data_IF_882453588333
#
_entry.id   IF_882453588333
#
_cell.length_a   1.000
_cell.length_b   1.000
_cell.length_c   1.000
_cell.angle_alpha   90.00
_cell.angle_beta   90.00
_cell.angle_gamma   90.00
#
_symmetry.space_group_name_H-M   'P 1'
#
loop_
_entity.id
_entity.type
_entity.pdbx_description
1 polymer ?
#
# COMPACT_ATOMS: atom_id res chain seq x y z
N UNK A 1 -32.66 -19.48 51.42
CA UNK A 1 -32.86 -17.99 50.16
C UNK A 1 -31.49 -18.30 50.00
N UNK A 2 -31.44 -18.95 48.38
CA UNK A 2 -30.05 -19.08 47.87
C UNK A 2 -30.54 -18.28 46.74
N UNK A 3 -29.53 -17.93 46.94
CA UNK A 3 -29.08 -16.46 45.49
C UNK A 3 -27.88 -16.95 44.52
N UNK A 4 -28.24 -17.38 44.09
CA UNK A 4 -27.36 -17.99 42.81
C UNK A 4 -27.36 -16.77 41.18
N UNK A 5 -26.46 -15.76 41.11
CA UNK A 5 -26.66 -14.78 40.13
C UNK A 5 -26.81 -15.97 38.44
N UNK A 6 -27.61 -15.42 38.06
CA UNK A 6 -28.42 -16.16 36.57
C UNK A 6 -26.82 -15.37 35.64
N UNK A 7 -25.94 -16.59 35.38
CA UNK A 7 -25.26 -16.23 34.51
C UNK A 7 -25.90 -16.22 32.95
N UNK A 8 -26.26 -14.94 32.90
CA UNK A 8 -26.53 -14.37 31.24
C UNK A 8 -26.23 -14.85 30.38
N UNK A 9 -26.30 -16.22 29.17
CA UNK A 9 -25.69 -16.96 28.58
C UNK A 9 -25.79 -15.41 27.24
N UNK A 10 -24.61 -15.15 27.19
CA UNK A 10 -24.08 -13.92 25.94
C UNK A 10 -23.85 -14.78 24.69
N UNK A 11 -25.01 -14.89 24.09
CA UNK A 11 -25.74 -15.68 22.70
C UNK A 11 -24.74 -15.11 21.61
N UNK A 12 -23.66 -15.53 21.54
CA UNK A 12 -22.51 -15.27 20.30
C UNK A 12 -23.21 -14.80 19.40
N UNK A 13 -23.53 -13.66 18.84
CA UNK A 13 -23.79 -13.30 17.59
C UNK A 13 -22.95 -14.09 16.87
N UNK A 14 -23.92 -15.10 16.06
CA UNK A 14 -23.12 -15.48 14.78
C UNK A 14 -22.92 -14.33 13.26
N UNK A 15 -21.60 -13.81 13.47
CA UNK A 15 -21.53 -12.59 12.11
C UNK A 15 -21.63 -13.33 10.64
N UNK A 16 -22.16 -13.28 9.79
CA UNK A 16 -22.23 -13.69 8.74
C UNK A 16 -21.24 -12.87 8.06
N UNK A 17 -20.63 -13.64 7.19
CA UNK A 17 -19.84 -12.73 6.02
C UNK A 17 -19.71 -11.67 5.57
N UNK A 18 -21.76 -11.46 5.27
CA UNK A 18 -22.16 -10.03 4.92
C UNK A 18 -21.84 -8.81 5.83
N UNK A 19 -21.69 -9.25 6.78
CA UNK A 19 -21.93 -8.30 8.16
C UNK A 19 -20.14 -7.72 8.18
N UNK A 20 -19.63 -8.64 7.64
CA UNK A 20 -17.92 -8.59 7.97
C UNK A 20 -18.02 -6.97 6.50
N UNK A 21 -18.18 -7.45 5.24
CA UNK A 21 -18.39 -6.27 4.17
C UNK A 21 -18.73 -5.01 4.62
N UNK A 22 -20.29 -5.19 5.64
CA UNK A 22 -20.23 -3.93 5.99
C UNK A 22 -19.70 -3.20 7.51
N UNK A 23 -18.93 -3.64 7.92
CA UNK A 23 -17.82 -3.58 8.74
C UNK A 23 -16.44 -2.94 8.49
N UNK A 24 -16.36 -3.29 7.18
CA UNK A 24 -15.59 -3.27 6.31
C UNK A 24 -15.41 -1.31 5.78
N UNK A 25 -16.51 -1.34 5.45
CA UNK A 25 -17.37 -0.25 4.73
C UNK A 25 -16.59 1.09 5.50
N UNK A 26 -16.33 2.07 4.49
CA UNK A 26 -16.04 3.27 5.15
C UNK A 26 -17.02 4.96 4.66
N UNK A 27 -16.77 5.57 4.79
CA UNK A 27 -17.19 6.52 4.74
C UNK A 27 -16.54 7.89 3.88
N UNK A 28 -16.63 7.37 2.74
CA UNK A 28 -15.53 7.82 1.47
C UNK A 28 -15.41 9.71 1.53
N UNK A 29 -16.40 10.41 1.61
CA UNK A 29 -16.39 11.77 1.77
C UNK A 29 -15.44 12.40 3.37
N UNK A 30 -15.67 11.24 4.53
CA UNK A 30 -14.71 11.59 5.41
C UNK A 30 -13.22 11.17 5.29
N UNK A 31 -13.17 10.02 4.84
CA UNK A 31 -11.67 9.55 4.71
C UNK A 31 -10.94 10.22 3.69
N UNK A 32 -11.55 10.50 2.41
CA UNK A 32 -10.99 11.56 2.02
C UNK A 32 -10.53 12.56 2.48
N UNK A 33 -11.23 13.55 3.21
CA UNK A 33 -11.41 14.93 3.82
C UNK A 33 -9.94 14.37 5.42
N UNK A 34 -9.88 13.51 5.80
CA UNK A 34 -9.02 12.84 6.83
C UNK A 34 -7.52 12.89 6.03
N UNK A 35 -7.84 12.24 4.84
CA UNK A 35 -6.28 11.73 4.07
C UNK A 35 -5.85 13.08 3.18
N UNK A 36 -6.23 13.93 2.85
CA UNK A 36 -5.97 15.43 2.24
C UNK A 36 -5.58 16.42 3.50
N UNK A 37 -6.11 16.16 4.04
CA UNK A 37 -5.42 16.99 5.76
C UNK A 37 -4.48 16.14 5.81
N UNK A 38 -4.44 15.05 6.16
CA UNK A 38 -3.19 14.40 6.49
C UNK A 38 -1.91 14.20 5.64
N UNK A 39 -2.31 14.41 4.30
CA UNK A 39 -1.28 15.08 3.33
C UNK A 39 -0.68 15.92 3.33
N UNK A 40 -1.77 17.18 3.36
CA UNK A 40 -1.00 18.49 3.51
C UNK A 40 -0.15 18.52 4.87
N UNK A 41 -0.80 18.45 5.65
CA UNK A 41 -0.23 18.59 7.26
C UNK A 41 1.31 18.11 6.97
N UNK A 42 1.78 16.12 7.02
CA UNK A 42 2.43 16.17 7.16
C UNK A 42 3.75 16.64 5.77
N UNK A 43 3.06 16.82 4.81
CA UNK A 43 4.21 17.84 3.83
C UNK A 43 4.74 19.51 4.13
N UNK A 44 4.28 19.68 4.98
CA UNK A 44 4.28 21.33 5.36
C UNK A 44 5.00 21.11 7.06
N UNK A 45 4.87 20.27 7.64
CA UNK A 45 5.39 20.09 8.49
C UNK A 45 6.89 20.09 8.99
N UNK A 46 7.27 19.90 7.83
CA UNK A 46 8.86 19.55 7.55
C UNK A 46 9.47 20.33 6.32
N UNK A 47 9.01 21.63 5.97
CA UNK A 47 8.96 22.83 5.22
C UNK A 47 9.00 22.39 4.18
N UNK A 48 8.65 21.38 3.56
CA UNK A 48 8.23 20.51 1.68
C UNK A 48 6.83 21.73 1.35
N UNK A 49 6.36 21.65 0.25
CA UNK A 49 5.18 22.30 -0.50
C UNK A 49 4.90 21.13 -1.73
N UNK A 50 5.84 20.39 -2.17
CA UNK A 50 5.86 19.53 -3.29
C UNK A 50 6.07 17.93 -2.65
N UNK A 51 5.15 17.18 -3.70
CA UNK A 51 5.50 15.31 -3.31
C UNK A 51 5.99 14.70 -5.22
N UNK A 52 6.48 13.44 -4.55
CA UNK A 52 6.58 13.09 -5.85
C UNK A 52 5.74 11.83 -5.56
N UNK A 53 5.85 11.04 -6.71
CA UNK A 53 5.26 9.52 -6.45
C UNK A 53 5.48 9.15 -7.99
N UNK A 54 5.21 7.70 -7.87
CA UNK A 54 5.69 6.56 -9.00
C UNK A 54 4.24 6.04 -9.76
N UNK A 55 3.80 6.65 -10.50
CA UNK A 55 2.57 6.40 -11.05
C UNK A 55 2.59 4.99 -11.88
N UNK A 56 2.10 4.01 -11.48
CA UNK A 56 1.95 2.50 -12.07
C UNK A 56 0.80 2.44 -13.45
N UNK A 57 -0.04 3.18 -13.37
CA UNK A 57 -1.14 3.16 -13.73
C UNK A 57 -2.33 2.28 -13.14
N UNK A 58 -2.03 1.79 -11.76
CA UNK A 58 -3.09 1.40 -11.11
C UNK A 58 -3.42 2.04 -9.70
N UNK A 59 -4.68 1.19 -9.24
CA UNK A 59 -5.52 1.48 -8.65
C UNK A 59 -4.88 2.76 -7.51
N UNK A 60 -4.24 2.54 -6.85
CA UNK A 60 -3.48 2.66 -5.69
C UNK A 60 -2.78 4.14 -5.49
N UNK A 61 -1.67 3.83 -6.97
CA UNK A 61 -0.86 5.45 -6.99
C UNK A 61 -2.08 6.45 -7.55
N UNK A 62 -2.80 5.91 -8.46
CA UNK A 62 -4.18 7.01 -8.84
C UNK A 62 -4.65 7.40 -7.56
N UNK A 63 -5.09 6.68 -6.57
CA UNK A 63 -5.21 7.37 -5.39
C UNK A 63 -4.80 8.31 -4.61
N UNK A 64 -3.37 8.00 -4.68
CA UNK A 64 -2.59 8.71 -4.21
C UNK A 64 -2.55 10.10 -4.99
N UNK A 65 -2.22 9.82 -5.78
CA UNK A 65 -2.01 10.94 -6.95
C UNK A 65 -3.36 12.04 -6.75
N UNK A 66 -4.56 11.35 -6.94
CA UNK A 66 -5.67 11.94 -6.89
C UNK A 66 -5.67 13.13 -5.30
N UNK A 67 -5.53 12.46 -4.37
CA UNK A 67 -5.34 13.01 -3.07
C UNK A 67 -4.52 14.01 -3.09
N UNK A 68 -3.42 13.72 -3.25
CA UNK A 68 -1.92 14.55 -3.39
C UNK A 68 -2.58 15.64 -3.73
N UNK A 69 -3.17 16.17 -5.35
CA UNK A 69 -3.49 17.04 -6.43
C UNK A 69 -4.53 17.96 -5.58
N UNK A 70 -5.34 17.56 -4.83
CA UNK A 70 -6.26 18.17 -3.61
C UNK A 70 -5.71 18.36 -2.09
N UNK A 71 -4.50 17.85 -2.65
CA UNK A 71 -4.01 18.61 -0.73
C UNK A 71 -3.65 19.95 -0.80
N UNK A 72 -2.18 19.75 -2.19
CA UNK A 72 -1.19 20.52 -2.25
C UNK A 72 -1.98 21.47 -3.37
N UNK A 73 -2.49 21.57 -4.51
CA UNK A 73 -2.92 21.63 -5.79
C UNK A 73 -1.61 21.09 -6.94
N UNK A 74 -2.05 20.63 -7.88
CA UNK A 74 -1.77 19.89 -9.17
C UNK A 74 -0.09 20.28 -9.30
N UNK A 75 0.42 21.65 -9.58
CA UNK A 75 1.54 22.10 -9.48
C UNK A 75 2.18 21.60 -8.89
N UNK A 76 1.93 21.30 -7.70
CA UNK A 76 2.81 20.56 -6.32
C UNK A 76 3.15 19.41 -6.57
N UNK A 77 2.77 18.70 -7.49
CA UNK A 77 2.63 17.02 -7.70
C UNK A 77 3.11 16.81 -8.72
N UNK A 78 4.60 15.91 -8.60
CA UNK A 78 4.95 14.97 -9.46
C UNK A 78 4.74 13.59 -9.81
N UNK A 79 3.99 13.45 -11.21
CA UNK A 79 3.91 11.77 -10.97
C UNK A 79 4.92 11.76 -12.30
N UNK A 80 5.59 10.05 -11.41
CA UNK A 80 6.61 9.71 -12.35
C UNK A 80 6.19 8.37 -12.89
N UNK A 81 6.30 8.36 -14.03
CA UNK A 81 6.09 6.62 -15.20
C UNK A 81 7.85 6.12 -15.24
N UNK A 82 7.62 5.03 -14.89
CA UNK A 82 8.84 4.02 -14.67
C UNK A 82 9.00 2.93 -15.47
N UNK A 83 8.40 3.36 -16.80
CA UNK A 83 8.50 1.54 -17.80
C UNK A 83 10.02 0.92 -17.29
N UNK A 84 9.68 -0.38 -17.51
CA UNK A 84 10.60 -1.37 -18.52
C UNK A 84 10.12 -2.04 -19.73
N UNK A 85 10.64 -2.66 -20.47
CA UNK A 85 10.94 -3.11 -21.41
C UNK A 85 9.60 -4.15 -21.33
N UNK A 86 9.26 -4.71 -20.75
CA UNK A 86 8.27 -5.86 -20.22
C UNK A 86 7.04 -4.97 -19.49
N UNK A 87 7.26 -3.67 -19.76
CA UNK A 87 5.68 -3.35 -18.63
C UNK A 87 4.73 -3.31 -19.61
N UNK A 88 3.32 -3.33 -19.53
CA UNK A 88 2.50 -3.24 -20.22
C UNK A 88 1.90 -1.57 -20.40
N UNK A 89 2.12 -1.41 -21.94
CA UNK A 89 1.31 -0.43 -22.53
C UNK A 89 -0.04 0.32 -21.99
N UNK A 90 -0.57 -0.21 -22.14
CA UNK A 90 -2.21 -0.26 -20.98
C UNK A 90 -1.83 1.04 -19.55
N UNK A 91 -0.54 0.19 -18.90
CA UNK A 91 -0.39 0.96 -17.74
C UNK A 91 0.18 2.18 -17.97
N UNK A 92 0.95 2.26 -18.52
CA UNK A 92 1.63 3.62 -19.31
C UNK A 92 0.35 4.75 -19.57
N UNK A 93 -0.78 3.83 -20.54
CA UNK A 93 -1.90 4.68 -21.10
C UNK A 93 -2.76 5.28 -19.83
N UNK A 94 -2.75 4.53 -19.10
CA UNK A 94 -3.61 4.77 -17.68
C UNK A 94 -3.11 5.92 -16.82
N UNK A 95 -1.94 5.98 -16.54
CA UNK A 95 -0.86 6.81 -15.99
C UNK A 95 -1.33 7.88 -16.59
N UNK A 96 -1.13 8.26 -17.97
CA UNK A 96 -1.10 9.60 -18.64
C UNK A 96 -2.57 9.95 -18.97
N UNK A 97 -3.76 9.05 -18.75
CA UNK A 97 -4.98 9.37 -18.74
C UNK A 97 -5.09 10.30 -17.25
N UNK A 98 -4.54 9.90 -16.24
CA UNK A 98 -4.43 10.07 -14.87
C UNK A 98 -3.99 11.56 -14.72
N UNK A 99 -2.76 11.81 -15.14
CA UNK A 99 -1.97 12.54 -15.15
C UNK A 99 -2.98 14.24 -16.16
N UNK A 100 -3.25 14.10 -17.09
CA UNK A 100 -4.20 15.26 -17.75
C UNK A 100 -5.51 15.13 -17.11
N UNK A 101 -6.29 14.49 -16.66
CA UNK A 101 -7.57 14.36 -15.60
C UNK A 101 -6.74 15.27 -14.29
N UNK A 102 -5.56 14.96 -13.47
CA UNK A 102 -5.53 16.09 -12.57
C UNK A 102 -4.95 17.27 -12.79
N UNK A 103 -4.33 17.20 -14.29
CA UNK A 103 -3.35 18.46 -14.26
C UNK A 103 -1.96 18.50 -13.31
N UNK A 104 -1.53 17.29 -13.26
CA UNK A 104 -0.45 17.25 -12.31
C UNK A 104 0.99 17.12 -13.31
N UNK A 105 2.18 17.63 -12.79
CA UNK A 105 3.40 17.56 -13.83
C UNK A 105 3.60 16.02 -14.03
N UNK A 106 4.15 15.27 -14.88
CA UNK A 106 5.19 14.33 -14.82
C UNK A 106 6.43 14.09 -15.68
N UNK A 107 6.50 12.80 -15.56
CA UNK A 107 8.10 12.96 -16.27
C UNK A 107 8.34 11.12 -16.17
N UNK A 108 9.13 10.62 -17.64
CA UNK A 108 8.74 9.22 -17.56
C UNK A 108 10.24 9.02 -17.83
N UNK A 109 10.85 7.91 -16.96
CA UNK A 109 12.22 7.37 -17.08
C UNK A 109 11.95 6.11 -17.32
N UNK A 110 12.32 5.91 -18.57
CA UNK A 110 12.96 4.52 -18.94
C UNK A 110 13.63 3.64 -18.04
N UNK A 111 13.47 2.69 -17.15
CA UNK A 111 14.50 1.93 -16.46
C UNK A 111 14.90 0.93 -17.03
N UNK A 112 14.73 0.27 -17.71
CA UNK A 112 15.20 -0.84 -19.29
C UNK A 112 16.71 -0.73 -18.91
N UNK A 113 17.52 0.93 -19.20
CA UNK A 113 18.91 1.01 -19.64
C UNK A 113 19.31 0.84 -17.88
N UNK A 114 19.21 0.58 -17.02
CA UNK A 114 19.10 0.26 -15.53
C UNK A 114 19.33 -0.68 -15.32
N UNK A 115 18.29 -1.79 -15.93
CA UNK A 115 18.20 -2.87 -14.71
C UNK A 115 18.87 -3.90 -15.74
N UNK A 116 18.96 -3.72 -17.38
CA UNK A 116 19.21 -4.94 -18.41
C UNK A 116 20.79 -5.29 -18.05
N UNK A 117 22.08 -4.20 -17.57
CA UNK A 117 23.52 -4.61 -16.93
C UNK A 117 23.33 -5.11 -15.74
N UNK A 118 22.41 -5.54 -15.08
CA UNK A 118 22.34 -6.23 -13.62
C UNK A 118 21.65 -7.19 -14.04
N UNK A 119 20.81 -7.13 -14.98
CA UNK A 119 20.43 -8.83 -16.01
C UNK A 119 21.59 -9.52 -16.43
N UNK A 120 21.96 -8.84 -16.88
CA UNK A 120 23.38 -9.26 -17.57
C UNK A 120 24.39 -10.05 -16.83
N UNK A 121 24.33 -9.13 -16.12
CA UNK A 121 25.54 -9.48 -14.72
C UNK A 121 25.80 -10.87 -13.87
N UNK A 122 24.17 -11.12 -13.97
CA UNK A 122 23.90 -12.29 -12.61
C UNK A 122 23.50 -13.71 -13.77
N UNK A 123 23.82 -13.22 -15.21
CA UNK A 123 23.48 -14.34 -16.03
C UNK A 123 21.96 -15.09 -16.08
N UNK A 124 21.31 -16.20 -16.91
CA UNK A 124 19.74 -16.68 -17.54
C UNK A 124 19.40 -16.90 -15.63
N UNK A 125 19.96 -16.85 -14.81
CA UNK A 125 19.36 -17.84 -13.45
C UNK A 125 18.70 -16.86 -12.42
N UNK A 126 18.06 -15.54 -13.59
CA UNK A 126 17.11 -15.04 -11.70
C UNK A 126 16.45 -15.34 -12.12
N UNK A 127 15.14 -15.52 -11.25
CA UNK A 127 14.17 -15.64 -10.63
C UNK A 127 13.23 -14.56 -11.47
N UNK A 128 11.91 -14.80 -11.69
CA UNK A 128 10.95 -13.38 -11.93
C UNK A 128 10.50 -12.58 -10.71
N UNK A 129 10.61 -13.19 -9.19
CA UNK A 129 10.63 -12.51 -8.03
C UNK A 129 12.07 -11.93 -8.07
N UNK A 130 13.40 -12.03 -8.23
CA UNK A 130 14.71 -11.56 -7.68
C UNK A 130 14.34 -9.85 -9.11
N UNK A 131 14.26 -10.64 -10.59
CA UNK A 131 13.80 -9.90 -11.40
C UNK A 131 12.85 -8.08 -10.86
N UNK A 132 11.64 -9.00 -10.74
CA UNK A 132 10.87 -8.06 -10.29
C UNK A 132 11.63 -6.83 -8.92
N UNK A 133 11.89 -7.22 -7.80
CA UNK A 133 12.71 -7.28 -6.50
C UNK A 133 13.81 -5.85 -7.41
N UNK A 134 14.71 -6.37 -8.22
CA UNK A 134 15.33 -5.30 -8.72
C UNK A 134 14.84 -4.01 -9.25
N UNK A 135 13.90 -4.76 -10.24
CA UNK A 135 13.05 -3.33 -11.38
C UNK A 135 12.47 -2.76 -9.93
N UNK A 136 11.62 -3.41 -8.82
CA UNK A 136 10.76 -2.03 -7.75
C UNK A 136 12.09 -1.08 -6.88
N UNK A 137 12.98 -1.78 -7.02
CA UNK A 137 14.58 -1.24 -6.61
C UNK A 137 14.87 0.16 -7.08
N UNK A 138 14.95 -0.13 -8.25
CA UNK A 138 15.77 0.74 -9.32
C UNK A 138 14.76 2.18 -9.57
N UNK A 139 13.10 1.71 -9.83
CA UNK A 139 12.14 2.91 -9.75
C UNK A 139 12.25 3.69 -8.41
N UNK A 140 12.27 2.85 -7.28
CA UNK A 140 12.49 3.64 -5.88
C UNK A 140 13.69 4.41 -6.31
N UNK A 141 14.94 3.85 -6.54
CA UNK A 141 16.29 5.15 -6.85
C UNK A 141 15.63 6.00 -7.68
N UNK A 142 15.16 5.80 -8.97
CA UNK A 142 14.68 7.00 -9.27
C UNK A 142 13.81 7.94 -9.17
N UNK A 143 12.83 7.39 -8.28
CA UNK A 143 11.76 7.73 -7.30
C UNK A 143 12.11 9.11 -6.14
N UNK A 144 13.00 8.77 -5.52
CA UNK A 144 13.93 9.06 -4.34
C UNK A 144 15.16 10.63 -4.95
N UNK A 145 15.63 9.76 -6.26
CA UNK A 145 16.43 11.26 -7.08
C UNK A 145 15.62 12.47 -7.18
N UNK A 146 14.75 11.85 -7.96
CA UNK A 146 13.60 13.16 -8.46
C UNK A 146 12.70 13.98 -7.20
N UNK A 147 12.65 13.08 -6.01
CA UNK A 147 12.58 13.97 -4.81
C UNK A 147 13.45 14.99 -4.05
N UNK A 148 14.57 14.52 -4.37
CA UNK A 148 15.68 15.43 -3.83
C UNK A 148 15.79 16.37 -5.16
N UNK A 149 16.22 15.93 -6.70
CA UNK A 149 15.85 17.57 -7.43
C UNK A 149 14.52 18.45 -7.46
N UNK A 150 13.39 17.89 -7.07
CA UNK A 150 12.58 19.04 -7.16
C UNK A 150 11.88 19.34 -5.09
N UNK A 151 13.04 18.97 -4.95
CA UNK A 151 12.81 19.45 -2.75
C UNK A 151 11.56 18.98 -2.64
N UNK A 152 10.98 17.83 -2.82
CA UNK A 152 9.64 17.82 -2.58
C UNK A 152 10.04 15.93 -1.47
N UNK A 153 8.98 15.54 -1.11
CA UNK A 153 9.02 14.38 -0.06
C UNK A 153 8.19 13.41 -0.98
N UNK A 154 8.37 11.99 -0.99
CA UNK A 154 8.33 10.42 -1.87
C UNK A 154 7.04 10.55 -0.97
N UNK A 155 6.05 10.34 -1.81
CA UNK A 155 4.40 9.78 -1.84
C UNK A 155 4.45 8.48 -1.89
N UNK A 156 4.24 7.30 -1.23
CA UNK A 156 4.04 6.17 -1.06
C UNK A 156 2.54 5.95 -1.75
N UNK A 157 2.15 4.34 -2.14
CA UNK A 157 1.24 4.05 -2.63
C UNK A 157 0.90 2.45 -2.25
N UNK A 158 1.68 2.17 -1.21
CA UNK A 158 0.79 0.95 -0.37
C UNK A 158 -0.13 1.03 0.24
N UNK A 159 -0.96 -0.02 0.22
CA UNK A 159 -2.13 -0.27 0.75
C UNK A 159 -2.00 -1.10 1.96
N UNK A 160 -2.85 -1.25 3.11
CA UNK A 160 -3.22 -1.87 4.21
C UNK A 160 -2.69 -3.73 3.71
N UNK A 161 -3.48 -3.95 3.10
CA UNK A 161 -3.71 -5.40 2.74
C UNK A 161 -2.28 -5.53 2.05
N UNK A 162 -1.75 -5.06 1.42
CA UNK A 162 -0.06 -5.27 1.11
C UNK A 162 1.05 -5.28 1.81
N UNK A 163 0.51 -4.43 2.81
CA UNK A 163 2.22 -4.07 3.89
C UNK A 163 1.36 -5.20 4.85
N UNK A 164 0.66 -5.53 5.37
CA UNK A 164 -0.29 -6.99 6.00
C UNK A 164 0.59 -8.09 5.82
N UNK A 165 0.08 -8.62 4.91
CA UNK A 165 0.78 -9.80 3.71
C UNK A 165 1.77 -9.66 3.48
N UNK A 166 2.85 -8.58 3.09
CA UNK A 166 4.04 -8.47 3.00
C UNK A 166 4.24 -8.26 1.58
N UNK A 167 3.24 -7.96 0.21
CA UNK A 167 3.35 -7.84 -0.45
C UNK A 167 3.77 -6.69 -1.22
N UNK A 168 4.94 -6.38 -1.34
CA UNK A 168 5.49 -5.33 -1.58
C UNK A 168 6.75 -5.76 -1.35
N UNK A 169 8.32 -5.07 -2.11
CA UNK A 169 9.47 -5.05 -1.67
C UNK A 169 9.76 -4.40 -1.16
N UNK A 170 10.54 -4.33 0.11
CA UNK A 170 11.33 -4.12 0.98
C UNK A 170 12.48 -3.03 -0.02
N UNK A 171 12.14 -1.88 0.60
CA UNK A 171 13.77 -0.87 0.53
C UNK A 171 12.97 -0.67 -1.30
N UNK A 172 11.82 -1.29 -2.20
CA UNK A 172 11.45 -1.25 -3.30
C UNK A 172 10.37 -0.08 -3.07
N UNK A 173 8.88 -0.75 -3.53
CA UNK A 173 7.72 -0.07 -3.91
C UNK A 173 7.55 0.34 -2.51
N UNK A 174 7.31 -0.31 -1.65
CA UNK A 174 7.67 0.17 -0.44
C UNK A 174 8.47 1.35 0.72
N UNK A 175 8.97 1.70 -0.15
CA UNK A 175 10.04 2.77 0.19
C UNK A 175 9.06 4.22 0.27
N UNK A 176 8.72 5.22 1.17
CA UNK A 176 8.36 6.54 0.76
C UNK A 176 8.48 7.32 2.11
N UNK A 177 8.18 8.79 2.33
CA UNK A 177 8.57 9.40 3.24
C UNK A 177 7.19 9.73 4.00
N UNK A 178 5.77 9.34 3.48
CA UNK A 178 4.43 9.11 3.46
C UNK A 178 4.02 8.37 3.18
N UNK A 179 2.75 8.04 3.35
CA UNK A 179 1.97 6.34 3.03
C UNK A 179 0.41 6.79 3.47
N UNK A 180 0.05 7.74 2.77
CA UNK A 180 -1.74 8.22 2.57
C UNK A 180 -2.80 7.16 3.07
N UNK A 181 -2.39 6.42 2.24
CA UNK A 181 -3.15 5.01 1.84
C UNK A 181 -2.84 3.77 2.44
N UNK A 182 -2.10 3.79 3.58
CA UNK A 182 -1.55 2.62 4.48
C UNK A 182 -1.84 2.08 5.02
N UNK A 183 -3.01 2.66 5.53
CA UNK A 183 -4.36 2.27 6.87
C UNK A 183 -5.74 1.76 6.03
N UNK A 184 -5.73 1.83 4.59
CA UNK A 184 -6.85 1.07 3.89
C UNK A 184 -6.68 0.10 3.03
N UNK A 185 -7.75 -0.94 3.46
CA UNK A 185 -7.98 -1.98 2.68
C UNK A 185 -8.15 -2.06 1.12
N UNK A 186 -7.78 -2.89 0.45
CA UNK A 186 -7.52 -3.21 -0.95
C UNK A 186 -9.27 -3.02 -1.72
N UNK A 187 -10.44 -3.54 -1.24
CA UNK A 187 -11.63 -3.05 -0.83
C UNK A 187 -12.25 -1.72 -0.87
N UNK A 188 -11.37 -1.08 0.07
CA UNK A 188 -11.76 0.37 0.19
C UNK A 188 -11.12 1.17 -0.40
N UNK A 189 -9.68 1.08 -0.93
CA UNK A 189 -8.93 2.05 -2.09
C UNK A 189 -10.11 1.69 -3.44
N UNK A 190 -10.76 1.03 -3.75
CA UNK A 190 -11.66 0.47 -4.74
C UNK A 190 -12.70 1.52 -4.44
N UNK A 191 -13.06 1.37 -3.37
CA UNK A 191 -15.02 2.43 -2.65
C UNK A 191 -14.52 3.98 -3.18
N UNK A 192 -12.91 4.35 -2.45
CA UNK A 192 -12.80 5.48 -1.96
C UNK A 192 -12.11 6.26 -3.64
N UNK A 193 -11.67 5.36 -4.58
CA UNK A 193 -11.08 5.75 -5.84
C UNK A 193 -12.13 5.99 -6.64
N UNK A 194 -13.26 5.29 -6.98
CA UNK A 194 -14.72 5.49 -7.22
C UNK A 194 -15.31 7.24 -6.71
N UNK A 195 -15.28 6.80 -5.08
CA UNK A 195 -16.04 8.09 -4.79
C UNK A 195 -15.01 9.82 -4.99
N UNK A 196 -13.67 9.43 -5.42
CA UNK A 196 -13.02 10.65 -5.88
C UNK A 196 -12.59 10.87 -7.42
N UNK A 197 -13.64 10.29 -8.04
CA UNK A 197 -13.77 10.26 -9.52
C UNK A 197 -12.27 9.74 -10.15
N UNK A 198 -11.88 8.98 -9.31
CA UNK A 198 -10.68 7.91 -10.28
C UNK A 198 -11.04 7.27 -11.76
N UNK A 199 -9.85 7.10 -13.08
CA UNK A 199 -11.09 7.32 -14.33
C UNK A 199 -11.33 5.69 -14.29
N UNK A 200 -12.43 5.24 -14.76
CA UNK A 200 -13.03 3.85 -14.65
C UNK A 200 -12.61 3.06 -15.73
N UNK A 201 -11.30 3.12 -16.67
CA UNK A 201 -10.31 2.24 -17.07
C UNK A 201 -9.28 1.58 -16.14
N UNK A 202 -9.11 2.71 -15.15
CA UNK A 202 -8.24 1.98 -13.64
C UNK A 202 -8.93 1.32 -12.63
N UNK A 203 -10.10 2.16 -12.66
CA UNK A 203 -11.17 1.05 -11.62
C UNK A 203 -10.96 -0.43 -12.20
N UNK A 204 -11.14 -0.45 -13.38
CA UNK A 204 -11.57 -1.86 -13.67
C UNK A 204 -10.74 -2.59 -14.45
N UNK A 205 -9.39 -2.39 -14.00
CA UNK A 205 -7.54 -2.89 -14.50
C UNK A 205 -7.86 -3.86 -12.97
N UNK A 206 -7.58 -5.21 -13.48
CA UNK A 206 -7.00 -6.13 -12.68
C UNK A 206 -5.68 -5.99 -12.17
N UNK A 207 -6.09 -5.69 -10.60
CA UNK A 207 -4.56 -5.45 -9.82
C UNK A 207 -3.55 -6.82 -10.23
N UNK A 208 -2.29 -5.72 -10.24
CA UNK A 208 -1.40 -6.67 -10.89
C UNK A 208 0.44 -5.48 -10.52
N UNK A 209 0.99 -6.25 -9.80
CA UNK A 209 2.67 -5.44 -9.69
C UNK A 209 3.45 -5.07 -11.30
N UNK A 210 2.63 -5.97 -12.18
CA UNK A 210 2.85 -5.46 -13.76
C UNK A 210 5.13 -5.71 -13.79
N UNK A 211 5.22 -6.70 -12.77
CA UNK A 211 6.75 -6.86 -13.00
C UNK A 211 7.26 -7.68 -14.18
N UNK A 212 5.92 -8.54 -14.78
CA UNK A 212 6.39 -9.86 -15.44
C UNK A 212 5.04 -10.03 -16.30
N UNK A 213 4.69 -10.21 -17.57
CA UNK A 213 3.59 -10.20 -18.33
C UNK A 213 2.45 -11.20 -17.52
N UNK A 214 1.61 -10.79 -17.74
CA UNK A 214 0.12 -11.98 -17.10
C UNK A 214 0.26 -12.07 -15.69
N UNK A 215 1.14 -11.08 -15.14
CA UNK A 215 0.82 -11.65 -13.63
C UNK A 215 -0.15 -10.51 -13.02
N UNK A 216 -0.80 -11.38 -12.10
CA UNK A 216 -1.85 -10.36 -11.36
C UNK A 216 -1.64 -11.24 -9.80
N UNK A 217 -1.88 -9.93 -8.84
CA UNK A 217 -1.90 -10.05 -7.20
C UNK A 217 -2.66 -10.99 -6.78
N UNK A 218 -3.94 -11.63 -6.93
CA UNK A 218 -5.11 -12.56 -7.15
C UNK A 218 -4.08 -13.98 -7.32
N UNK A 219 -3.76 -14.05 -8.77
CA UNK A 219 -3.51 -15.24 -9.25
C UNK A 219 -1.87 -15.77 -8.27
N UNK A 220 -1.49 -14.84 -7.88
CA UNK A 220 0.02 -15.40 -7.46
C UNK A 220 -0.44 -15.39 -5.98
N UNK A 221 -1.25 -14.65 -5.14
CA UNK A 221 -1.50 -14.88 -4.16
C UNK A 221 -2.70 -16.28 -4.23
N UNK A 222 -3.23 -16.44 -4.92
CA UNK A 222 -4.43 -17.76 -4.82
C UNK A 222 -5.61 -17.23 -3.71
N UNK A 223 -5.85 -15.97 -3.87
CA UNK A 223 -7.02 -15.49 -2.75
C UNK A 223 -7.91 -14.41 -3.49
N UNK A 224 -8.59 -13.59 -3.30
CA UNK A 224 -9.37 -12.71 -3.65
C UNK A 224 -9.30 -11.72 -2.41
N UNK A 225 -8.79 -10.45 -2.97
CA UNK A 225 -8.75 -9.06 -2.47
C UNK A 225 -9.97 -8.98 -1.45
N UNK A 226 -11.46 -9.58 -1.93
CA UNK A 226 -12.83 -9.17 -1.10
C UNK A 226 -12.49 -10.10 0.04
N UNK A 227 -12.24 -11.70 -0.07
CA UNK A 227 -12.15 -12.63 0.85
C UNK A 227 -10.99 -12.41 2.31
N UNK A 228 -9.46 -11.65 1.42
CA UNK A 228 -8.66 -11.79 2.55
C UNK A 228 -8.72 -10.64 3.35
N UNK A 229 -9.30 -9.27 2.61
CA UNK A 229 -9.49 -8.39 3.48
C UNK A 229 -10.78 -8.71 4.60
N UNK A 230 -11.64 -9.14 4.54
CA UNK A 230 -12.04 -9.72 5.93
C UNK A 230 -11.66 -10.33 6.86
N UNK A 231 -10.87 -11.55 6.36
CA UNK A 231 -10.04 -12.28 7.07
C UNK A 231 -9.09 -11.46 7.83
N UNK A 232 -8.28 -10.30 7.02
CA UNK A 232 -7.20 -9.45 7.79
C UNK A 232 -8.12 -8.45 8.97
N UNK A 233 -9.12 -7.93 8.28
CA UNK A 233 -9.40 -7.15 9.00
C UNK A 233 -10.24 -7.70 10.57
N UNK A 234 -10.77 -8.82 10.51
CA UNK A 234 -11.20 -9.86 11.85
C UNK A 234 -10.27 -10.25 12.80
N UNK A 235 -9.18 -10.68 11.94
CA UNK A 235 -7.71 -11.23 13.15
C UNK A 235 -6.87 -9.97 13.06
N UNK A 236 -6.85 -8.42 12.38
CA UNK A 236 -5.83 -7.30 13.10
C UNK A 236 -6.70 -6.40 13.81
N UNK A 237 -7.94 -6.03 13.09
CA UNK A 237 -8.70 -4.70 13.54
C UNK A 237 -9.39 -5.14 14.85
N UNK A 238 -10.37 -6.30 14.51
CA UNK A 238 -10.78 -6.66 15.79
C UNK A 238 -9.94 -7.71 16.57
N UNK A 239 -8.91 -8.25 16.30
CA UNK A 239 -8.11 -8.93 17.24
C UNK A 239 -8.71 -10.04 17.35
N UNK A 240 -9.33 -10.86 16.70
CA UNK A 240 -10.17 -12.04 17.18
C UNK A 240 -9.28 -13.51 16.69
N UNK A 241 -9.31 -14.49 17.50
CA UNK A 241 -8.50 -15.67 17.47
C UNK A 241 -8.88 -16.15 15.83
N UNK A 242 -7.65 -17.18 15.19
CA UNK A 242 -7.67 -17.73 14.04
C UNK A 242 -9.33 -18.48 13.77
N UNK A 243 -9.27 -19.49 15.12
CA UNK A 243 -10.11 -20.33 15.46
C UNK A 243 -11.69 -19.72 15.01
N UNK A 244 -11.61 -18.78 15.73
CA UNK A 244 -13.05 -17.85 15.87
C UNK A 244 -13.49 -17.48 14.46
N UNK A 245 -12.79 -16.92 13.85
CA UNK A 245 -12.98 -16.50 12.51
C UNK A 245 -12.88 -17.54 11.32
N UNK A 246 -12.50 -19.03 11.71
CA UNK A 246 -12.95 -20.31 10.93
C UNK A 246 -14.55 -20.75 11.51
N UNK A 247 -15.01 -20.57 12.69
CA UNK A 247 -15.83 -20.98 12.81
C UNK A 247 -17.53 -19.67 12.19
N UNK A 248 -16.75 -18.60 12.32
CA UNK A 248 -17.69 -17.22 11.39
C UNK A 248 -17.98 -17.95 10.13
N UNK A 249 -17.51 -19.22 9.22
CA UNK A 249 -17.45 -19.90 8.66
C UNK A 249 -16.30 -19.02 7.28
N UNK A 250 -15.03 -19.03 7.65
CA UNK A 250 -14.26 -18.34 6.64
C UNK A 250 -13.43 -19.79 6.14
N UNK A 251 -13.23 -20.43 5.60
CA UNK A 251 -11.77 -21.20 5.33
C UNK A 251 -10.61 -21.64 5.93
N UNK A 252 -10.58 -22.57 6.77
CA UNK A 252 -9.71 -22.88 7.31
C UNK A 252 -8.03 -22.75 6.90
N UNK A 253 -7.99 -23.20 5.65
CA UNK A 253 -6.78 -23.17 4.88
C UNK A 253 -6.00 -21.58 4.21
N UNK A 254 -7.73 -20.76 3.92
CA UNK A 254 -7.18 -19.17 3.66
C UNK A 254 -7.08 -18.59 4.86
N UNK A 255 -7.43 -19.05 6.19
CA UNK A 255 -7.14 -18.52 7.65
C UNK A 255 -5.85 -18.69 7.88
N UNK A 256 -5.64 -19.60 8.06
CA UNK A 256 -3.88 -20.49 8.43
C UNK A 256 -2.77 -19.69 7.63
N UNK A 257 -2.87 -19.94 6.38
CA UNK A 257 -2.76 -19.00 5.42
C UNK A 257 -2.59 -17.54 5.08
N UNK A 258 -3.36 -16.81 5.62
CA UNK A 258 -3.14 -15.26 5.79
C UNK A 258 -2.45 -14.99 7.13
N UNK A 259 -2.58 -15.82 8.29
CA UNK A 259 -1.72 -15.69 9.47
C UNK A 259 -0.81 -16.22 9.39
N UNK A 260 -0.43 -17.13 8.53
CA UNK A 260 1.28 -17.65 8.45
C UNK A 260 2.25 -16.91 7.60
N UNK A 261 1.21 -16.10 6.72
CA UNK A 261 1.83 -14.88 5.48
C UNK A 261 1.88 -13.41 6.56
N UNK A 262 1.31 -12.92 7.15
CA UNK A 262 1.14 -11.55 8.04
C UNK A 262 2.48 -12.43 9.16
N UNK A 263 2.65 -13.33 9.85
CA UNK A 263 3.97 -13.56 10.71
C UNK A 263 4.87 -13.25 10.01
N UNK A 264 5.28 -13.80 8.98
CA UNK A 264 6.36 -14.49 8.16
C UNK A 264 7.02 -13.15 7.55
N UNK A 265 6.01 -12.18 7.03
CA UNK A 265 6.56 -10.85 6.56
C UNK A 265 6.34 -9.67 7.52
N UNK A 266 6.54 -9.69 8.88
CA UNK A 266 6.74 -9.05 9.57
C UNK A 266 7.59 -8.06 9.50
N UNK A 267 9.04 -8.47 9.12
CA UNK A 267 10.25 -7.98 9.05
C UNK A 267 10.25 -6.82 8.54
N UNK A 268 9.24 -6.51 6.68
CA UNK A 268 9.05 -6.01 5.76
C UNK A 268 8.40 -4.89 6.46
N UNK A 269 7.69 -4.95 7.79
CA UNK A 269 7.32 -3.65 8.46
C UNK A 269 8.06 -2.55 9.01
N UNK A 270 9.17 -3.27 9.83
CA UNK A 270 9.82 -3.34 10.83
C UNK A 270 11.12 -2.71 10.67
N UNK A 271 11.47 -1.28 11.05
CA UNK A 271 12.97 -0.57 10.51
C UNK A 271 14.33 -1.71 11.31
N UNK A 272 15.25 -1.38 10.34
CA UNK A 272 16.56 -2.57 10.79
C UNK A 272 16.56 -2.27 12.04
N UNK A 273 16.71 -4.24 12.70
CA UNK A 273 17.11 -4.49 14.02
C UNK A 273 18.14 -3.86 14.54
N UNK A 274 18.33 -3.29 15.76
CA UNK A 274 19.60 -2.27 16.07
C UNK A 274 20.36 -3.27 17.53
N UNK A 275 21.11 -3.75 17.40
CA UNK A 275 21.73 -4.23 18.76
C UNK A 275 21.54 -3.45 19.57
N UNK A 276 21.34 -3.47 20.79
CA UNK A 276 21.22 -2.66 22.01
C UNK A 276 21.96 -2.47 22.96
N UNK A 277 23.23 -1.93 23.28
CA UNK A 277 24.53 -1.95 23.72
C UNK A 277 24.76 -1.22 24.59
N UNK A 278 23.85 -0.18 24.55
CA UNK A 278 23.51 1.28 25.32
C UNK A 278 22.52 1.95 26.11
N UNK A 279 22.11 2.78 26.76
CA UNK A 279 21.15 2.67 27.45
C UNK A 279 19.92 3.31 26.74
N UNK A 280 19.67 3.71 25.76
CA UNK A 280 19.65 4.81 24.58
C UNK A 280 19.65 4.00 23.31
N UNK A 281 18.70 3.53 22.70
CA UNK A 281 19.38 2.96 21.15
C UNK A 281 18.13 3.82 20.00
N UNK A 282 18.55 4.29 19.24
CA UNK A 282 17.86 5.15 18.34
C UNK A 282 16.12 4.29 17.43
N UNK A 283 15.33 4.88 17.34
CA UNK A 283 14.34 4.06 17.08
C UNK A 283 13.49 3.05 18.11
N UNK A 284 14.20 2.85 19.32
CA UNK A 284 14.13 1.78 20.12
C UNK A 284 13.44 2.92 21.52
N UNK A 285 14.63 2.87 22.05
CA UNK A 285 14.69 4.26 23.54
C UNK A 285 15.11 5.60 23.22
N UNK A 286 14.89 5.89 22.07
CA UNK A 286 15.37 7.32 21.62
C UNK A 286 14.80 7.61 20.36
N UNK A 287 13.35 8.03 21.04
CA UNK A 287 12.06 8.45 20.00
C UNK A 287 11.67 9.79 20.21
N UNK A 288 12.16 10.55 18.71
CA UNK A 288 11.69 12.03 19.27
C UNK A 288 10.43 12.01 18.18
N UNK A 289 8.76 12.89 19.04
CA UNK A 289 8.20 13.45 17.79
C UNK A 289 8.29 13.83 16.58
N UNK A 290 7.89 13.24 15.51
CA UNK A 290 8.38 13.57 13.61
C UNK A 290 8.75 15.25 14.12
N UNK A 291 7.69 15.56 14.49
CA UNK A 291 7.46 17.63 14.10
C UNK A 291 8.36 18.00 15.58
N UNK A 292 9.47 17.50 16.08
CA UNK A 292 10.06 17.90 17.48
C UNK A 292 11.01 18.58 16.79
N UNK A 293 11.12 19.96 17.40
CA UNK A 293 11.88 20.76 16.67
C UNK A 293 11.80 21.78 15.92
N UNK A 294 10.54 21.74 15.31
CA UNK A 294 9.69 22.64 14.35
C UNK A 294 8.80 23.67 15.11
#
# INVERSE_FOLDING_TARGET
MDNTPDQGSLKAHTLHPKSVTDRLAIHPDLTRRLLVDFIRQEVRKFGFNRLVLGLSGGIDSALSATLAAEALGPENVVGIMLPYRTSSPESEGHARLLIEQLGIQSDLIDITPMAEPLFEHYGGELSNLRRGNILARLRMVAVFDRSAAENALVLGTSNKTEYLLGYTTWYGDSAASIQPIGDLYKTQIRALSRAVGVPTPILEKKPSADLWPGQTDEGEMGLTYDTVDQVLYLLVDERLDPQYVVEMGFDEALVSRVVRTVRNNQYKRMTPIIAKVGSRTPGIDFRYPRDWGH
#
